data_IF_050238890927
#
_entry.id   IF_050238890927
#
_cell.length_a   1.000
_cell.length_b   1.000
_cell.length_c   1.000
_cell.angle_alpha   90.00
_cell.angle_beta   90.00
_cell.angle_gamma   90.00
#
_symmetry.space_group_name_H-M   'P 1'
#
loop_
_entity.id
_entity.type
_entity.pdbx_description
1 polymer ?
#
# COMPACT_ATOMS: atom_id res chain seq x y z
N UNK A 1 30.02 -42.79 -22.94
CA UNK A 1 30.36 -40.87 -22.78
C UNK A 1 29.43 -40.70 -23.82
N UNK A 2 29.41 -40.22 -24.95
CA UNK A 2 28.77 -39.59 -25.57
C UNK A 2 27.60 -39.95 -26.03
N UNK A 3 26.45 -41.13 -25.48
CA UNK A 3 25.14 -40.88 -25.74
C UNK A 3 25.02 -40.34 -24.18
N UNK A 4 25.56 -40.00 -22.82
CA UNK A 4 25.08 -39.55 -21.68
C UNK A 4 25.36 -37.90 -22.08
N UNK A 5 26.01 -37.43 -23.00
CA UNK A 5 25.99 -36.18 -23.63
C UNK A 5 25.00 -36.05 -23.90
N UNK A 6 24.92 -36.55 -24.86
CA UNK A 6 23.54 -36.57 -25.56
C UNK A 6 22.07 -36.56 -25.00
N UNK A 7 21.97 -37.47 -24.09
CA UNK A 7 20.68 -37.52 -23.44
C UNK A 7 20.86 -36.32 -22.48
N UNK A 8 21.67 -35.44 -22.35
CA UNK A 8 22.05 -34.60 -21.04
C UNK A 8 21.76 -33.32 -22.06
N UNK A 9 22.17 -33.02 -22.70
CA UNK A 9 22.01 -32.15 -24.14
C UNK A 9 20.41 -31.65 -24.36
N UNK A 10 19.55 -33.34 -25.02
CA UNK A 10 18.42 -33.23 -25.08
C UNK A 10 17.59 -33.02 -23.94
N UNK A 11 17.89 -33.10 -23.10
CA UNK A 11 16.70 -33.06 -21.20
C UNK A 11 17.42 -31.40 -20.81
N UNK A 12 18.41 -30.54 -21.37
CA UNK A 12 18.36 -29.26 -21.02
C UNK A 12 17.51 -28.14 -22.40
N UNK A 13 17.54 -29.14 -23.53
CA UNK A 13 17.02 -28.19 -24.50
C UNK A 13 14.97 -28.38 -24.36
N UNK A 14 15.01 -29.13 -23.64
CA UNK A 14 13.39 -29.99 -23.28
C UNK A 14 12.88 -28.51 -22.49
N UNK A 15 13.77 -28.60 -21.32
CA UNK A 15 13.49 -27.74 -19.86
C UNK A 15 13.81 -26.38 -20.90
N UNK A 16 14.49 -25.91 -21.84
CA UNK A 16 14.71 -24.53 -22.28
C UNK A 16 13.46 -24.19 -22.58
N UNK A 17 12.91 -25.09 -23.63
CA UNK A 17 10.96 -25.28 -24.51
C UNK A 17 10.16 -24.99 -23.34
N UNK A 18 10.06 -25.74 -22.49
CA UNK A 18 9.15 -25.27 -21.22
C UNK A 18 9.21 -24.51 -20.49
N UNK A 19 10.63 -24.04 -20.31
CA UNK A 19 10.72 -22.45 -19.86
C UNK A 19 10.15 -21.11 -20.42
N UNK A 20 10.80 -21.09 -21.84
CA UNK A 20 10.51 -20.06 -23.04
C UNK A 20 9.55 -20.27 -24.29
N UNK A 21 10.07 -21.35 -24.14
CA UNK A 21 8.57 -21.63 -25.33
C UNK A 21 9.08 -22.24 -26.15
N UNK A 22 8.35 -22.54 -27.36
CA UNK A 22 9.11 -24.00 -28.26
C UNK A 22 9.59 -22.92 -29.83
N UNK A 23 9.35 -21.65 -29.37
CA UNK A 23 10.13 -20.95 -30.90
C UNK A 23 11.59 -20.84 -30.42
N UNK A 24 12.34 -21.86 -31.87
CA UNK A 24 14.12 -22.16 -31.62
C UNK A 24 14.69 -20.92 -32.06
N UNK A 25 14.29 -20.07 -32.96
CA UNK A 25 14.48 -18.81 -33.04
C UNK A 25 14.60 -17.09 -31.84
N UNK A 26 13.93 -17.86 -31.34
CA UNK A 26 13.74 -17.01 -29.79
C UNK A 26 14.89 -16.94 -28.86
N UNK A 27 14.91 -18.73 -28.85
CA UNK A 27 15.83 -19.19 -27.75
C UNK A 27 17.13 -19.16 -28.47
N UNK A 28 17.54 -19.38 -29.49
CA UNK A 28 19.06 -18.86 -30.31
C UNK A 28 19.11 -17.60 -29.81
N UNK A 29 18.30 -16.26 -30.00
CA UNK A 29 17.71 -15.00 -29.76
C UNK A 29 18.64 -14.81 -28.62
N UNK A 30 17.98 -15.68 -27.26
CA UNK A 30 18.14 -15.33 -26.07
C UNK A 30 19.55 -15.63 -26.14
N UNK A 31 20.04 -16.93 -25.94
CA UNK A 31 21.19 -17.81 -25.78
C UNK A 31 22.24 -16.89 -26.41
N UNK A 32 22.35 -16.00 -27.53
CA UNK A 32 22.96 -15.02 -27.92
C UNK A 32 23.48 -13.92 -27.48
N UNK A 33 22.09 -13.61 -26.75
CA UNK A 33 22.28 -12.27 -25.91
C UNK A 33 22.44 -12.34 -24.32
N UNK A 34 22.34 -13.73 -24.11
CA UNK A 34 22.65 -13.80 -22.85
C UNK A 34 24.80 -14.33 -22.54
N UNK A 35 25.40 -14.42 -23.81
CA UNK A 35 26.63 -14.73 -24.06
C UNK A 35 26.98 -13.16 -24.29
N UNK A 36 26.04 -11.59 -24.28
CA UNK A 36 26.57 -11.27 -25.47
C UNK A 36 27.41 -10.91 -26.73
N UNK A 37 27.30 -12.23 -27.11
CA UNK A 37 27.93 -12.35 -28.59
C UNK A 37 26.22 -11.09 -29.64
N UNK A 38 27.21 -10.62 -30.06
CA UNK A 38 25.92 -10.25 -31.53
C UNK A 38 25.87 -11.44 -32.49
N UNK A 39 24.58 -11.64 -32.68
CA UNK A 39 24.25 -12.50 -33.62
C UNK A 39 24.19 -11.75 -35.13
N UNK A 40 25.30 -12.25 -35.75
CA UNK A 40 25.98 -12.35 -37.30
C UNK A 40 24.56 -13.29 -38.02
N UNK A 41 23.59 -12.52 -38.18
CA UNK A 41 22.36 -13.14 -39.20
C UNK A 41 22.01 -12.57 -40.24
N UNK A 42 22.55 -12.98 -41.49
CA UNK A 42 21.90 -13.07 -42.88
C UNK A 42 20.40 -13.51 -42.89
N UNK A 43 19.52 -13.02 -41.74
CA UNK A 43 18.12 -13.30 -41.63
C UNK A 43 17.48 -12.45 -42.82
N UNK A 44 16.51 -13.25 -43.70
CA UNK A 44 15.75 -12.95 -43.98
C UNK A 44 14.42 -12.02 -43.44
N UNK A 45 13.73 -11.14 -43.48
CA UNK A 45 12.80 -9.94 -42.60
C UNK A 45 12.39 -10.82 -42.44
N UNK A 46 11.26 -11.59 -43.26
CA UNK A 46 10.06 -11.91 -43.73
C UNK A 46 10.18 -13.12 -42.61
N UNK A 47 11.29 -14.03 -42.57
CA UNK A 47 11.44 -15.33 -41.75
C UNK A 47 11.56 -14.60 -40.29
N UNK A 48 12.19 -13.43 -39.83
CA UNK A 48 12.10 -12.81 -38.53
C UNK A 48 10.79 -12.44 -38.24
N UNK A 49 10.12 -11.62 -39.34
CA UNK A 49 8.71 -11.37 -38.91
C UNK A 49 7.42 -12.32 -38.60
N UNK A 50 7.78 -13.47 -39.15
CA UNK A 50 7.24 -14.64 -38.94
C UNK A 50 6.93 -15.15 -37.07
N UNK A 51 8.86 -15.43 -37.23
CA UNK A 51 9.00 -15.37 -36.27
C UNK A 51 8.37 -14.58 -34.42
N UNK A 52 8.46 -13.16 -35.20
CA UNK A 52 8.19 -12.38 -34.31
C UNK A 52 6.83 -12.70 -33.89
N UNK A 53 5.89 -12.93 -35.52
CA UNK A 53 4.49 -13.17 -35.12
C UNK A 53 4.04 -14.02 -34.01
N UNK A 54 4.76 -15.44 -34.04
CA UNK A 54 4.65 -16.19 -33.39
C UNK A 54 4.87 -16.11 -31.60
N UNK A 55 6.10 -15.57 -31.73
CA UNK A 55 6.17 -15.32 -30.41
C UNK A 55 5.42 -14.33 -29.57
N UNK A 56 5.09 -13.41 -30.45
CA UNK A 56 3.78 -12.26 -29.88
C UNK A 56 2.36 -12.64 -30.09
N UNK A 57 2.02 -14.31 -30.31
CA UNK A 57 1.03 -15.01 -29.96
C UNK A 57 0.18 -14.80 -28.88
N UNK A 58 -0.78 -14.48 -28.66
CA UNK A 58 -1.37 -14.72 -27.33
C UNK A 58 -1.48 -16.09 -26.67
N UNK A 59 -1.18 -17.23 -27.37
CA UNK A 59 -1.17 -18.75 -27.28
C UNK A 59 0.24 -18.67 -26.67
N UNK A 60 1.52 -17.91 -27.19
CA UNK A 60 3.05 -18.42 -26.85
C UNK A 60 3.23 -18.73 -25.36
N UNK A 61 2.76 -18.09 -24.31
CA UNK A 61 3.15 -18.84 -23.06
C UNK A 61 1.96 -19.17 -22.26
N UNK A 62 1.38 -19.87 -23.31
CA UNK A 62 0.28 -21.22 -22.66
C UNK A 62 1.12 -22.63 -22.42
N UNK A 63 0.88 -22.93 -21.53
CA UNK A 63 1.81 -24.26 -20.81
C UNK A 63 3.42 -23.91 -21.15
N UNK A 64 3.62 -22.82 -21.21
CA UNK A 64 4.94 -22.20 -20.06
C UNK A 64 5.42 -21.68 -19.28
N UNK A 65 6.67 -21.42 -18.98
CA UNK A 65 7.11 -20.62 -17.33
C UNK A 65 6.91 -19.24 -17.73
N UNK A 66 6.60 -18.42 -18.80
CA UNK A 66 6.82 -17.36 -18.71
C UNK A 66 5.31 -16.68 -17.86
N UNK A 67 6.01 -15.46 -17.06
CA UNK A 67 4.69 -14.91 -15.84
C UNK A 67 4.76 -15.57 -14.81
N UNK A 68 5.20 -17.28 -14.48
CA UNK A 68 5.64 -17.63 -13.79
C UNK A 68 7.36 -17.90 -13.09
N UNK A 69 7.69 -17.89 -13.29
CA UNK A 69 9.34 -18.11 -13.61
C UNK A 69 10.42 -17.31 -14.07
N UNK A 70 9.78 -16.62 -15.47
CA UNK A 70 10.58 -15.60 -16.18
C UNK A 70 9.71 -14.15 -16.89
N UNK A 71 10.55 -13.61 -17.01
CA UNK A 71 9.68 -12.06 -17.83
C UNK A 71 8.85 -11.37 -16.19
N UNK A 72 8.02 -10.65 -16.66
CA UNK A 72 7.09 -10.08 -15.59
C UNK A 72 5.78 -10.81 -14.31
N UNK A 73 6.17 -11.23 -13.59
CA UNK A 73 5.65 -12.10 -12.69
C UNK A 73 4.55 -12.04 -12.41
N UNK A 74 3.69 -12.47 -12.31
CA UNK A 74 1.99 -12.62 -12.82
C UNK A 74 1.86 -13.07 -11.35
N UNK A 75 0.76 -12.82 -10.85
CA UNK A 75 -0.65 -13.12 -9.32
C UNK A 75 -0.25 -11.91 -8.78
N UNK A 76 0.40 -10.40 -8.75
CA UNK A 76 0.02 -9.53 -7.84
C UNK A 76 -0.53 -8.37 -8.76
N UNK A 77 -1.12 -7.57 -8.33
CA UNK A 77 -1.60 -6.26 -8.88
C UNK A 77 -0.21 -5.34 -9.02
N UNK A 78 1.49 -5.60 -8.20
CA UNK A 78 2.12 -4.92 -7.62
C UNK A 78 3.34 -5.73 -8.60
N UNK A 79 2.94 -5.93 -9.97
CA UNK A 79 4.12 -7.07 -10.89
C UNK A 79 5.14 -6.59 -10.38
N UNK A 80 5.90 -5.00 -10.30
CA UNK A 80 6.88 -4.24 -10.44
C UNK A 80 7.65 -4.93 -8.90
N UNK A 81 7.16 -4.53 -8.10
CA UNK A 81 7.67 -5.21 -6.37
C UNK A 81 8.21 -6.65 -6.27
N UNK A 82 6.99 -7.74 -6.96
CA UNK A 82 7.27 -8.73 -7.15
C UNK A 82 8.31 -9.67 -7.89
N UNK A 83 8.09 -8.92 -9.10
CA UNK A 83 9.68 -9.58 -9.95
C UNK A 83 10.68 -9.22 -9.49
N UNK A 84 10.83 -7.52 -9.09
CA UNK A 84 12.01 -7.27 -8.48
C UNK A 84 12.54 -7.66 -7.03
N UNK A 85 11.58 -8.91 -6.14
CA UNK A 85 11.57 -8.82 -5.17
C UNK A 85 12.44 -10.50 -5.92
N UNK A 86 11.58 -11.16 -6.49
CA UNK A 86 12.23 -12.71 -6.94
C UNK A 86 13.83 -12.75 -7.83
N UNK A 87 13.89 -11.43 -8.24
CA UNK A 87 14.98 -11.37 -8.82
C UNK A 87 16.10 -11.30 -7.84
N UNK A 88 16.30 -10.51 -6.47
CA UNK A 88 16.65 -10.67 -5.68
C UNK A 88 16.78 -11.72 -4.03
N UNK A 89 15.66 -12.63 -4.75
CA UNK A 89 15.83 -13.75 -4.08
C UNK A 89 16.93 -14.78 -4.84
N UNK A 90 17.14 -14.40 -5.99
CA UNK A 90 17.88 -15.06 -6.91
C UNK A 90 19.01 -14.64 -6.90
N UNK A 91 19.76 -13.78 -6.30
CA UNK A 91 20.73 -13.25 -5.78
C UNK A 91 21.56 -12.16 -6.37
N UNK A 92 20.63 -11.30 -7.32
CA UNK A 92 21.02 -10.38 -7.92
C UNK A 92 20.92 -8.67 -7.08
N UNK A 93 21.37 -7.94 -7.89
CA UNK A 93 21.97 -6.75 -6.75
C UNK A 93 21.21 -5.25 -7.88
N UNK A 94 20.37 -4.30 -7.09
CA UNK A 94 19.89 -3.72 -7.94
C UNK A 94 20.81 -2.10 -7.58
N UNK A 95 21.18 -1.42 -8.28
CA UNK A 95 21.56 -0.01 -8.27
C UNK A 95 20.93 0.89 -8.14
N UNK A 96 21.18 2.11 -7.69
CA UNK A 96 20.71 3.51 -7.87
C UNK A 96 21.25 4.31 -7.97
N UNK A 97 21.09 5.06 -9.55
CA UNK A 97 21.80 6.60 -10.09
C UNK A 97 20.63 7.11 -9.75
N UNK A 98 21.39 8.34 -9.41
CA UNK A 98 20.53 9.65 -9.38
C UNK A 98 21.63 11.06 -9.96
N UNK A 99 21.74 10.49 -11.31
CA UNK A 99 22.31 11.87 -11.96
C UNK A 99 21.63 13.13 -11.79
N UNK A 100 22.39 14.38 -11.84
CA UNK A 100 22.04 15.63 -12.19
C UNK A 100 22.40 16.48 -13.16
N UNK A 101 21.38 16.64 -14.10
CA UNK A 101 20.00 17.07 -13.73
C UNK A 101 19.22 15.75 -13.92
N UNK A 102 17.92 15.30 -13.03
CA UNK A 102 17.25 14.31 -13.00
C UNK A 102 17.10 13.68 -14.24
N UNK A 103 17.16 12.54 -14.53
CA UNK A 103 17.27 12.07 -15.82
C UNK A 103 15.86 11.91 -16.22
N UNK A 104 14.75 11.47 -15.45
CA UNK A 104 13.35 11.09 -15.63
C UNK A 104 12.44 12.12 -14.76
N UNK A 105 11.34 12.73 -15.35
CA UNK A 105 9.87 13.33 -15.09
C UNK A 105 9.11 12.62 -15.67
N UNK A 106 7.95 12.75 -14.46
CA UNK A 106 6.87 11.78 -14.52
C UNK A 106 5.85 12.96 -14.28
N UNK A 107 4.14 12.45 -14.83
CA UNK A 107 3.47 13.79 -14.29
C UNK A 107 2.83 12.82 -12.70
N UNK A 108 2.76 13.56 -11.81
CA UNK A 108 1.82 13.19 -10.61
C UNK A 108 0.31 13.38 -10.87
N UNK A 109 -0.44 12.09 -10.15
CA UNK A 109 -1.88 12.56 -9.58
C UNK A 109 -2.08 14.29 -9.45
N UNK A 110 -2.68 14.54 -9.97
CA UNK A 110 -3.37 15.86 -10.03
C UNK A 110 -4.50 16.12 -8.71
N UNK A 111 -5.52 14.56 -8.66
CA UNK A 111 -6.70 14.70 -8.39
C UNK A 111 -6.61 13.84 -6.90
N UNK A 112 -6.54 13.85 -5.63
CA UNK A 112 -6.61 13.37 -4.54
C UNK A 112 -7.53 11.80 -4.76
N UNK A 113 -8.26 11.72 -5.41
CA UNK A 113 -9.01 10.89 -5.30
C UNK A 113 -8.52 9.72 -6.42
N UNK A 114 -7.45 9.98 -7.40
CA UNK A 114 -7.36 9.45 -7.81
C UNK A 114 -5.77 8.62 -7.62
N UNK A 115 -4.96 9.22 -6.68
CA UNK A 115 -4.00 8.96 -5.66
C UNK A 115 -4.52 8.27 -4.71
N UNK A 116 -5.52 7.99 -3.80
CA UNK A 116 -6.36 7.28 -3.08
C UNK A 116 -6.98 5.65 -3.99
N UNK A 117 -7.05 5.82 -5.36
CA UNK A 117 -6.97 4.70 -6.02
C UNK A 117 -5.63 4.14 -6.07
N UNK A 118 -4.70 4.79 -6.39
CA UNK A 118 -3.49 4.51 -6.93
C UNK A 118 -2.73 3.81 -5.27
N UNK A 119 -3.04 4.28 -4.19
CA UNK A 119 -2.61 3.98 -2.68
C UNK A 119 -3.46 2.69 -2.64
N UNK A 120 -4.51 2.08 -2.75
CA UNK A 120 -5.45 0.91 -2.50
C UNK A 120 -5.11 0.27 -3.76
N UNK A 121 -4.49 0.30 -4.79
CA UNK A 121 -3.75 -0.54 -5.69
C UNK A 121 -2.34 -0.79 -5.43
N UNK A 122 -1.70 -0.15 -4.73
CA UNK A 122 -0.15 -0.34 -4.03
C UNK A 122 -0.58 -1.31 -3.20
N UNK A 123 -1.26 -0.54 -1.93
CA UNK A 123 -1.50 -1.47 -0.61
C UNK A 123 -2.21 -3.31 -0.72
N UNK A 124 -2.96 -3.15 -1.93
CA UNK A 124 -3.51 -4.21 -1.79
C UNK A 124 -2.48 -5.42 -3.14
N UNK A 125 -1.35 -4.72 -4.02
CA UNK A 125 -0.95 -5.64 -4.27
C UNK A 125 0.30 -6.45 -3.88
N UNK A 126 0.89 -5.19 -3.00
CA UNK A 126 1.94 -5.26 -1.85
C UNK A 126 1.36 -6.31 -0.50
N UNK A 127 0.04 -6.47 -0.17
CA UNK A 127 -0.04 -6.93 1.04
C UNK A 127 -0.41 -8.92 0.36
N UNK A 128 -0.66 -8.81 -0.89
CA UNK A 128 -0.91 -9.85 -1.64
C UNK A 128 0.64 -10.55 -2.43
N UNK A 129 1.95 -9.76 -2.22
CA UNK A 129 2.65 -10.31 -2.33
C UNK A 129 2.56 -10.87 -0.95
N UNK A 130 2.87 -10.23 0.29
CA UNK A 130 3.53 -10.57 1.66
C UNK A 130 2.83 -12.08 2.21
N UNK A 131 1.58 -12.09 1.77
CA UNK A 131 0.66 -13.16 2.20
C UNK A 131 0.92 -14.31 1.08
N UNK A 132 2.06 -14.52 0.10
CA UNK A 132 1.99 -15.05 -1.25
C UNK A 132 3.03 -15.90 -0.66
N UNK A 133 3.46 -17.26 -1.06
CA UNK A 133 5.08 -18.18 -1.51
C UNK A 133 5.94 -17.06 -1.47
N UNK A 134 6.02 -15.84 -2.41
CA UNK A 134 6.85 -15.09 -2.64
C UNK A 134 6.96 -13.35 -1.92
N UNK A 135 6.79 -14.44 -0.21
CA UNK A 135 7.24 -12.67 1.02
C UNK A 135 8.76 -13.27 1.11
N UNK A 136 8.97 -12.24 1.51
CA UNK A 136 10.31 -11.86 2.08
C UNK A 136 11.38 -12.78 2.98
N UNK A 137 10.30 -13.12 4.11
CA UNK A 137 10.77 -14.23 5.21
C UNK A 137 10.72 -15.18 4.48
N UNK A 138 10.45 -16.06 3.40
CA UNK A 138 10.95 -17.16 2.97
C UNK A 138 12.17 -17.14 1.76
N UNK A 139 11.82 -15.62 1.18
CA UNK A 139 13.36 -15.03 0.57
C UNK A 139 14.92 -15.15 1.17
N UNK A 140 14.66 -14.93 2.65
CA UNK A 140 15.55 -14.56 3.51
C UNK A 140 16.18 -15.91 4.00
N UNK A 141 15.20 -17.28 4.22
CA UNK A 141 15.47 -18.30 4.71
C UNK A 141 15.57 -18.93 4.31
N UNK A 142 15.04 -19.26 2.52
CA UNK A 142 15.56 -20.49 1.57
C UNK A 142 15.99 -20.18 0.12
N UNK A 143 16.38 -18.43 0.14
CA UNK A 143 16.68 -17.77 -0.86
C UNK A 143 18.19 -17.35 -0.71
N UNK A 144 18.08 -16.39 -1.44
CA UNK A 144 19.67 -15.43 -1.46
C UNK A 144 19.38 -13.74 -1.23
N UNK A 145 17.96 -13.73 -0.51
CA UNK A 145 18.13 -12.57 0.21
C UNK A 145 18.59 -11.99 1.22
N UNK A 146 19.33 -11.08 1.29
CA UNK A 146 20.35 -10.07 2.37
C UNK A 146 19.13 -9.92 3.33
N UNK A 147 19.61 -10.43 4.95
CA UNK A 147 18.63 -10.11 5.75
C UNK A 147 17.95 -8.24 6.07
N UNK A 148 18.82 -7.40 5.43
CA UNK A 148 18.25 -6.07 5.66
C UNK A 148 17.96 -5.75 4.29
N UNK A 149 17.83 -6.07 3.05
CA UNK A 149 16.90 -6.22 2.12
C UNK A 149 15.49 -7.20 2.48
N UNK A 150 15.49 -8.29 2.93
CA UNK A 150 14.59 -9.01 4.00
C UNK A 150 13.26 -7.96 4.68
N UNK A 151 13.87 -7.28 5.52
CA UNK A 151 13.68 -6.08 6.24
C UNK A 151 12.83 -4.60 5.59
N UNK A 152 13.73 -4.50 4.75
CA UNK A 152 13.36 -3.35 3.28
C UNK A 152 11.95 -4.01 2.76
N UNK A 153 12.23 -5.00 2.45
CA UNK A 153 10.76 -5.95 1.41
C UNK A 153 9.98 -5.72 2.50
N UNK A 154 10.13 -6.32 3.73
CA UNK A 154 8.64 -6.23 4.77
C UNK A 154 8.46 -4.99 5.19
N UNK A 155 9.05 -3.83 5.24
CA UNK A 155 8.42 -2.62 5.84
C UNK A 155 7.81 -2.05 4.40
N UNK A 156 8.41 -2.42 3.42
CA UNK A 156 7.50 -1.66 2.06
C UNK A 156 5.85 -2.85 1.87
N UNK A 157 6.06 -3.97 2.02
CA UNK A 157 5.09 -5.08 2.15
C UNK A 157 3.86 -4.96 2.68
N UNK A 158 4.28 -4.40 4.30
CA UNK A 158 3.53 -4.01 5.24
C UNK A 158 2.17 -3.14 5.57
N UNK A 159 2.64 -1.97 4.53
CA UNK A 159 1.34 -1.39 4.04
C UNK A 159 0.08 -1.56 4.40
N UNK A 160 -0.54 -2.02 4.01
CA UNK A 160 -1.77 -2.30 4.17
C UNK A 160 -2.34 -3.32 5.47
N UNK A 161 -1.10 -3.80 5.83
CA UNK A 161 -1.39 -4.48 6.98
C UNK A 161 -1.51 -3.41 8.43
N UNK A 162 -0.62 -2.38 7.87
CA UNK A 162 -0.28 -1.72 9.29
C UNK A 162 -1.33 -0.56 9.61
N UNK A 163 -2.52 -0.96 8.55
CA UNK A 163 -4.00 -0.13 8.61
C UNK A 163 -4.79 -0.54 9.98
N UNK A 164 -4.42 -1.64 10.01
CA UNK A 164 -4.80 -2.45 11.47
C UNK A 164 -4.75 -1.66 12.03
N UNK A 165 -3.49 -1.81 12.61
CA UNK A 165 -3.38 -1.47 14.31
C UNK A 165 -3.21 0.15 14.32
N UNK A 166 -3.48 0.63 13.36
CA UNK A 166 -3.27 2.10 13.07
C UNK A 166 -4.88 2.43 13.51
N UNK A 167 -6.07 2.05 13.40
CA UNK A 167 -7.50 2.02 13.04
C UNK A 167 -7.71 1.99 14.83
N UNK A 168 -7.17 1.12 15.45
CA UNK A 168 -7.28 0.21 16.33
C UNK A 168 -6.83 1.56 17.69
N UNK A 169 -5.67 2.47 17.29
CA UNK A 169 -4.96 3.17 17.96
C UNK A 169 -5.61 4.71 17.84
N UNK A 170 -5.87 4.06 16.34
CA UNK A 170 -6.70 5.78 16.49
C UNK A 170 -8.30 5.89 17.27
N UNK A 171 -8.88 5.06 17.34
CA UNK A 171 -9.98 4.85 17.89
C UNK A 171 -9.81 4.81 19.38
N UNK A 172 -8.50 4.55 20.47
CA UNK A 172 -8.85 4.27 21.60
C UNK A 172 -8.03 6.12 22.30
N UNK A 173 -8.44 7.26 21.88
CA UNK A 173 -8.27 8.09 22.86
C UNK A 173 -10.13 8.49 23.04
N UNK A 174 -10.78 8.33 21.56
CA UNK A 174 -12.52 8.33 21.76
C UNK A 174 -12.64 7.37 22.84
N UNK A 175 -12.94 6.07 22.60
CA UNK A 175 -12.84 4.96 23.69
C UNK A 175 -12.58 5.28 24.45
N UNK A 176 -11.44 5.89 25.27
CA UNK A 176 -10.94 6.08 26.49
C UNK A 176 -11.85 7.39 27.07
N UNK A 177 -12.17 8.21 26.42
CA UNK A 177 -13.27 9.68 26.89
C UNK A 177 -14.41 8.71 26.92
N UNK A 178 -15.07 8.43 26.27
CA UNK A 178 -16.38 7.73 26.20
C UNK A 178 -16.82 7.02 27.18
N UNK A 179 -15.74 5.92 27.51
CA UNK A 179 -15.91 4.52 28.62
C UNK A 179 -15.37 5.15 30.31
N UNK A 180 -14.66 6.25 29.88
CA UNK A 180 -14.50 7.22 31.20
C UNK A 180 -13.02 6.19 31.89
N UNK A 181 -12.38 5.94 30.89
CA UNK A 181 -10.98 5.09 31.15
C UNK A 181 -9.71 5.92 30.71
N UNK A 182 -8.74 5.14 31.26
CA UNK A 182 -7.23 5.53 30.43
C UNK A 182 -6.34 4.62 30.22
N UNK A 183 -5.57 5.06 28.83
CA UNK A 183 -4.94 4.34 28.23
C UNK A 183 -3.32 4.94 28.28
N UNK A 184 -3.29 6.70 28.73
CA UNK A 184 -1.92 6.76 29.24
C UNK A 184 -1.46 6.68 30.23
N UNK A 185 -0.22 5.78 30.43
CA UNK A 185 0.64 5.70 31.74
C UNK A 185 0.50 7.22 32.87
N UNK A 186 0.29 6.96 33.83
CA UNK A 186 1.01 8.11 34.83
C UNK A 186 2.22 8.78 34.80
N UNK A 187 3.09 8.31 33.69
CA UNK A 187 4.46 8.84 33.49
C UNK A 187 4.09 9.69 32.04
N UNK A 188 3.40 10.47 31.97
CA UNK A 188 2.77 10.94 30.51
C UNK A 188 4.03 11.78 30.07
N UNK A 189 5.36 12.40 30.64
CA UNK A 189 5.98 12.69 30.42
C UNK A 189 7.56 12.35 29.55
N UNK A 190 7.30 10.94 29.77
CA UNK A 190 8.33 9.71 28.88
C UNK A 190 7.61 10.16 27.53
N UNK A 191 6.24 9.85 27.14
CA UNK A 191 5.72 9.61 26.01
C UNK A 191 5.51 10.80 25.09
N UNK A 192 5.44 12.15 26.02
CA UNK A 192 5.25 13.26 25.09
C UNK A 192 6.47 13.56 24.56
N UNK A 193 7.84 13.11 25.10
CA UNK A 193 8.84 13.73 25.03
C UNK A 193 9.63 12.74 23.90
N UNK A 194 8.82 11.23 23.93
CA UNK A 194 9.25 10.40 22.48
C UNK A 194 8.38 10.79 20.73
N UNK A 195 7.07 11.61 21.46
CA UNK A 195 6.25 12.07 20.66
C UNK A 195 6.93 13.26 19.95
N UNK A 196 7.30 14.45 20.77
CA UNK A 196 7.82 15.87 20.39
C UNK A 196 9.51 15.17 20.20
N UNK A 197 10.03 14.64 19.70
CA UNK A 197 11.15 13.72 19.30
C UNK A 197 11.49 13.49 18.26
N UNK A 198 10.07 12.42 18.29
CA UNK A 198 9.76 12.10 17.10
C UNK A 198 9.55 12.99 15.82
N UNK A 199 8.65 14.10 16.28
CA UNK A 199 8.22 14.92 15.47
C UNK A 199 9.51 15.87 15.06
N UNK A 200 10.30 16.61 15.56
CA UNK A 200 11.52 16.87 15.59
C UNK A 200 12.20 16.51 14.34
N UNK A 201 12.40 15.18 14.57
CA UNK A 201 13.26 14.59 13.69
C UNK A 201 13.13 14.40 12.30
N UNK A 202 11.87 14.12 12.33
CA UNK A 202 11.22 13.78 10.85
C UNK A 202 11.01 15.27 10.33
N UNK A 203 10.92 16.40 10.89
CA UNK A 203 10.97 17.88 10.55
C UNK A 203 12.37 18.31 10.23
N UNK A 204 13.31 17.97 10.79
CA UNK A 204 14.89 18.36 10.59
C UNK A 204 15.47 17.82 9.29
N UNK A 205 14.41 16.53 9.12
CA UNK A 205 14.92 15.32 8.05
C UNK A 205 14.24 16.04 6.72
N UNK A 206 12.99 16.07 6.86
CA UNK A 206 12.44 16.99 5.68
C UNK A 206 13.17 18.23 5.32
N UNK A 207 13.38 19.51 5.99
CA UNK A 207 13.76 20.22 5.94
C UNK A 207 15.70 20.46 5.15
N UNK A 208 16.52 19.34 5.80
CA UNK A 208 17.20 18.87 4.73
C UNK A 208 17.25 18.61 3.41
N UNK A 209 16.20 17.51 3.39
CA UNK A 209 16.09 17.31 1.70
C UNK A 209 15.33 18.51 1.14
N UNK A 210 14.95 20.13 1.47
CA UNK A 210 14.70 20.97 0.90
C UNK A 210 13.18 20.89 0.99
N UNK A 211 12.35 20.04 1.77
CA UNK A 211 10.80 20.13 2.10
C UNK A 211 10.69 21.19 2.66
N UNK A 212 9.15 22.27 2.49
CA UNK A 212 8.33 23.26 3.14
C UNK A 212 8.33 22.13 4.79
N UNK A 213 7.85 23.15 5.62
CA UNK A 213 7.02 22.88 6.90
C UNK A 213 5.51 22.43 6.92
N UNK A 214 4.84 23.27 5.81
CA UNK A 214 3.68 22.57 4.98
C UNK A 214 3.47 21.50 4.17
N UNK A 215 4.95 21.14 3.55
CA UNK A 215 4.96 19.40 2.82
C UNK A 215 4.87 19.07 4.29
N UNK A 216 5.90 19.08 4.87
CA UNK A 216 5.90 18.13 6.09
C UNK A 216 4.67 17.86 7.15
N UNK A 217 3.62 18.37 7.20
CA UNK A 217 2.45 18.43 7.85
C UNK A 217 1.60 18.11 6.87
N UNK A 218 1.48 18.14 5.88
CA UNK A 218 0.88 17.90 4.99
C UNK A 218 1.30 16.10 5.17
N UNK A 219 2.46 15.89 4.66
CA UNK A 219 2.13 14.65 4.96
C UNK A 219 2.17 13.60 6.24
N UNK A 220 2.64 13.85 7.53
CA UNK A 220 1.74 13.98 8.67
C UNK A 220 0.04 13.42 8.75
N UNK A 221 -0.45 14.34 8.06
CA UNK A 221 -1.61 14.09 7.67
C UNK A 221 -2.05 13.05 6.84
N UNK A 222 -1.33 12.88 5.52
CA UNK A 222 -1.80 12.44 4.73
C UNK A 222 -1.57 10.91 4.67
N UNK A 223 -0.65 10.86 5.79
CA UNK A 223 0.05 9.45 6.18
C UNK A 223 -1.04 8.49 7.12
N UNK A 224 -1.65 9.21 7.60
CA UNK A 224 -2.89 8.88 8.31
C UNK A 224 -3.98 8.64 7.88
N UNK A 225 -4.47 9.62 7.27
CA UNK A 225 -5.62 9.62 6.26
C UNK A 225 -5.89 8.35 5.30
N UNK A 226 -4.38 8.03 4.48
CA UNK A 226 -4.24 6.95 3.52
C UNK A 226 -4.45 5.68 4.19
N UNK A 227 -3.57 5.22 5.59
CA UNK A 227 -3.74 4.44 6.37
C UNK A 227 -4.86 3.80 6.57
N UNK A 228 -5.84 4.53 6.98
CA UNK A 228 -7.09 4.09 7.44
C UNK A 228 -8.02 3.88 6.49
N UNK A 229 -7.87 4.69 5.59
CA UNK A 229 -8.81 4.85 4.23
C UNK A 229 -8.21 3.64 3.15
N UNK A 230 -7.18 4.47 1.81
CA UNK A 230 -6.81 3.79 0.84
C UNK A 230 -5.96 2.59 1.40
N UNK A 231 -5.25 2.27 2.45
CA UNK A 231 -4.47 1.08 2.55
C UNK A 231 -5.41 -0.28 3.68
N UNK A 232 -6.46 0.33 4.37
CA UNK A 232 -7.42 -0.56 4.99
C UNK A 232 -8.38 -1.05 3.67
N UNK A 233 -8.63 0.24 2.63
CA UNK A 233 -9.58 -1.22 1.82
C UNK A 233 -8.88 -2.21 0.91
N UNK A 234 -7.43 -1.76 0.84
CA UNK A 234 -6.61 -3.07 0.05
C UNK A 234 -6.45 -4.05 0.76
N UNK A 235 -5.98 -3.65 2.26
CA UNK A 235 -6.15 -5.09 3.08
C UNK A 235 -7.41 -5.93 3.04
N UNK A 236 -8.47 -5.25 3.15
CA UNK A 236 -9.53 -6.04 3.65
C UNK A 236 -9.79 -7.11 2.09
N UNK A 237 -9.57 -5.98 0.92
CA UNK A 237 -9.52 -7.04 -0.64
C UNK A 237 -9.25 -7.72 -0.56
N UNK A 238 -7.64 -8.08 -0.22
CA UNK A 238 -6.87 -8.93 -0.08
C UNK A 238 -7.48 -9.93 1.00
N UNK A 239 -7.75 -9.85 1.87
CA UNK A 239 -8.38 -10.68 2.99
C UNK A 239 -9.64 -11.55 2.48
N UNK A 240 -10.69 -10.73 1.66
CA UNK A 240 -11.82 -11.15 0.72
C UNK A 240 -11.25 -11.77 -0.05
N UNK A 241 -10.26 -12.08 -0.96
CA UNK A 241 -9.64 -12.41 -1.92
C UNK A 241 -9.28 -13.87 -1.91
N UNK A 242 -8.18 -13.62 -0.12
CA UNK A 242 -7.85 -15.11 0.06
C UNK A 242 -8.94 -15.95 0.87
N UNK A 243 -10.06 -15.72 1.27
CA UNK A 243 -11.36 -16.24 2.11
C UNK A 243 -12.36 -16.98 0.44
N UNK A 244 -12.00 -16.24 -0.56
CA UNK A 244 -12.53 -17.15 -1.74
C UNK A 244 -14.04 -16.35 -2.10
N UNK A 245 -14.12 -15.26 -1.11
CA UNK A 245 -15.33 -13.76 -1.03
C UNK A 245 -15.47 -13.72 -2.40
N UNK A 246 -14.54 -12.63 -3.14
CA UNK A 246 -14.52 -12.12 -3.92
C UNK A 246 -12.72 -11.57 -4.58
N UNK A 247 -13.00 -11.50 -5.78
CA UNK A 247 -11.70 -11.43 -6.43
C UNK A 247 -11.50 -9.83 -6.40
N UNK A 248 -10.24 -9.02 -6.20
CA UNK A 248 -10.33 -7.60 -6.39
C UNK A 248 -9.91 -7.20 -7.29
N UNK A 249 -11.06 -6.29 -7.81
CA UNK A 249 -11.05 -5.72 -9.44
C UNK A 249 -10.25 -4.75 -9.51
N UNK A 250 -9.11 -4.65 -10.28
CA UNK A 250 -8.50 -3.99 -10.83
C UNK A 250 -9.17 -2.46 -11.11
N UNK A 251 -8.81 -1.46 -10.38
CA UNK A 251 -9.57 -0.38 -10.81
C UNK A 251 -8.39 0.77 -11.76
N UNK A 252 -9.08 1.04 -12.84
CA UNK A 252 -7.75 1.97 -13.59
C UNK A 252 -7.83 2.95 -13.09
N UNK A 253 -6.88 3.73 -12.89
CA UNK A 253 -6.31 5.04 -12.68
C UNK A 253 -6.59 6.06 -13.90
N UNK A 254 -7.26 6.34 -14.06
CA UNK A 254 -8.19 6.83 -15.22
C UNK A 254 -7.24 8.26 -15.22
N UNK A 255 -6.07 8.49 -16.42
CA UNK A 255 -5.49 10.20 -16.53
C UNK A 255 -6.77 10.88 -17.05
N UNK A 256 -7.32 11.80 -16.49
CA UNK A 256 -8.40 12.78 -16.30
C UNK A 256 -7.04 14.34 -17.39
N UNK A 257 -7.80 14.70 -17.92
CA UNK A 257 -7.21 15.70 -18.99
C UNK A 257 -7.49 16.60 -17.92
N UNK A 258 -6.75 17.64 -18.04
CA UNK A 258 -6.50 19.10 -16.81
C UNK A 258 -7.91 19.89 -16.30
N UNK A 259 -8.33 19.34 -15.38
CA UNK A 259 -9.23 19.96 -14.45
C UNK A 259 -8.16 20.43 -13.96
N UNK A 260 -8.52 22.43 -13.38
CA UNK A 260 -7.43 23.43 -12.58
C UNK A 260 -7.60 22.67 -11.26
N UNK A 261 -6.73 22.24 -10.54
CA UNK A 261 -6.37 21.84 -9.45
C UNK A 261 -6.28 23.12 -8.22
N UNK A 262 -7.51 22.98 -7.95
CA UNK A 262 -7.66 24.61 -6.76
C UNK A 262 -7.08 24.14 -5.60
N UNK A 263 -6.13 22.70 -5.17
CA UNK A 263 -5.76 22.62 -4.08
C UNK A 263 -6.58 22.25 -2.89
N UNK A 264 -7.86 22.38 -3.40
CA UNK A 264 -8.57 21.56 -2.26
C UNK A 264 -9.05 20.05 -2.23
N UNK A 265 -8.94 19.33 -1.34
CA UNK A 265 -9.29 17.79 -1.16
C UNK A 265 -10.95 17.64 -2.14
N UNK A 266 -10.86 16.11 -2.66
CA UNK A 266 -11.77 15.89 -3.86
C UNK A 266 -13.04 14.62 -2.68
N UNK A 267 -14.21 14.75 -2.77
CA UNK A 267 -14.90 13.48 -2.58
C UNK A 267 -15.50 12.99 -3.56
N UNK A 268 -15.81 11.89 -3.74
CA UNK A 268 -16.52 10.94 -4.37
C UNK A 268 -17.97 9.81 -3.70
N UNK A 269 -18.20 9.25 -3.98
CA UNK A 269 -19.07 8.28 -3.53
C UNK A 269 -18.18 6.71 -3.27
N UNK A 270 -17.10 7.04 -3.40
CA UNK A 270 -16.33 5.75 -2.91
C UNK A 270 -15.95 5.37 -1.68
N UNK A 271 -16.36 4.27 -1.52
CA UNK A 271 -16.55 4.07 -0.17
C UNK A 271 -15.10 3.99 0.73
N UNK A 272 -14.09 4.27 0.03
CA UNK A 272 -12.76 4.44 0.15
C UNK A 272 -12.71 5.86 1.35
N UNK A 273 -13.40 6.54 1.46
CA UNK A 273 -13.94 7.57 2.69
C UNK A 273 -14.40 6.82 3.53
N UNK A 274 -14.69 6.23 3.91
CA UNK A 274 -15.68 5.56 4.87
C UNK A 274 -15.38 5.53 5.92
N UNK A 275 -14.26 4.95 6.41
CA UNK A 275 -13.58 4.37 7.46
C UNK A 275 -12.89 5.94 7.92
N UNK A 276 -12.41 6.90 7.32
CA UNK A 276 -11.71 7.96 7.94
C UNK A 276 -12.75 8.78 8.36
N UNK A 277 -13.81 8.98 7.31
CA UNK A 277 -14.68 10.24 8.21
C UNK A 277 -15.84 9.16 9.39
N UNK A 278 -15.57 8.34 9.50
CA UNK A 278 -16.02 7.25 10.63
C UNK A 278 -14.91 7.60 11.55
N UNK A 279 -13.97 7.91 11.95
CA UNK A 279 -12.97 7.77 12.39
C UNK A 279 -13.20 9.24 13.32
N UNK A 280 -13.50 10.15 11.75
CA UNK A 280 -13.90 12.04 12.25
C UNK A 280 -14.84 11.65 13.27
N UNK A 281 -15.60 11.01 12.84
CA UNK A 281 -17.04 11.63 13.74
C UNK A 281 -17.10 11.13 15.33
N UNK A 282 -15.97 9.58 15.12
CA UNK A 282 -15.71 8.66 17.00
C UNK A 282 -15.00 10.09 17.27
N UNK A 283 -14.03 11.09 17.12
CA UNK A 283 -13.32 11.42 17.91
C UNK A 283 -14.17 12.94 17.98
N UNK A 284 -15.03 13.31 17.07
CA UNK A 284 -15.81 14.28 17.51
C UNK A 284 -17.04 14.16 18.93
N UNK A 285 -17.56 13.24 18.52
CA UNK A 285 -18.66 12.38 19.34
C UNK A 285 -17.61 12.57 20.61
N UNK A 286 -16.09 11.70 20.73
CA UNK A 286 -15.97 11.95 22.20
C UNK A 286 -15.27 13.02 22.60
N UNK A 287 -14.50 14.47 21.82
CA UNK A 287 -14.30 15.32 22.00
C UNK A 287 -15.92 16.51 22.69
N UNK A 288 -17.13 15.93 22.18
CA UNK A 288 -18.07 16.57 22.16
C UNK A 288 -18.36 15.54 24.02
N UNK A 289 -18.85 14.73 23.92
CA UNK A 289 -18.91 14.16 25.71
C UNK A 289 -18.30 14.68 26.49
N UNK A 290 -16.72 14.86 26.39
CA UNK A 290 -16.05 15.06 27.03
C UNK A 290 -15.86 16.75 27.52
N UNK A 291 -16.54 17.92 26.58
CA UNK A 291 -16.93 19.07 27.19
C UNK A 291 -18.20 19.10 27.23
N UNK A 292 -19.34 18.16 27.66
CA UNK A 292 -20.39 18.32 28.40
C UNK A 292 -20.47 17.61 29.63
N UNK A 293 -19.43 17.01 29.61
CA UNK A 293 -19.76 16.19 30.78
C UNK A 293 -20.37 14.52 30.82
N UNK A 294 -20.77 14.13 29.82
CA UNK A 294 -21.30 13.27 29.77
C UNK A 294 -21.08 12.07 29.45
N UNK A 295 -19.45 12.02 30.15
CA UNK A 295 -19.13 10.70 30.47
C UNK A 295 -19.43 9.69 31.34
N UNK A 296 -19.65 8.55 31.39
CA UNK A 296 -20.03 7.66 32.75
C UNK A 296 -19.75 7.39 33.98
N UNK A 297 -19.59 7.88 34.96
CA UNK A 297 -18.94 7.37 36.19
C UNK A 297 -17.26 6.28 35.95
N UNK A 298 -17.20 7.15 36.78
CA UNK A 298 -15.35 5.74 36.70
C UNK A 298 -15.47 4.79 37.56
N UNK A 299 -15.59 3.69 36.54
CA UNK A 299 -15.83 2.64 37.06
C UNK A 299 -14.18 1.60 37.76
N UNK A 300 -13.02 1.67 37.37
CA UNK A 300 -12.16 1.50 38.19
C UNK A 300 -10.62 2.14 37.61
N UNK A 301 -9.89 2.72 38.25
CA UNK A 301 -8.87 3.37 38.51
C UNK A 301 -9.39 4.83 37.84
N UNK A 302 -8.14 5.73 37.07
CA UNK A 302 -8.44 6.72 36.63
C UNK A 302 -9.06 6.98 35.41
N UNK A 303 -10.02 8.22 35.98
CA UNK A 303 -10.89 8.57 34.49
C UNK A 303 -9.66 8.65 33.50
N UNK A 304 -9.91 9.50 32.07
CA UNK A 304 -9.51 9.54 31.25
C UNK A 304 -8.67 11.22 31.84
N UNK A 305 -7.71 11.52 31.04
CA UNK A 305 -7.77 12.61 31.33
C UNK A 305 -7.36 13.49 30.05
N UNK A 306 -6.36 15.26 30.33
CA UNK A 306 -5.97 15.90 29.48
C UNK A 306 -5.68 15.20 27.78
N UNK A 307 -4.41 14.24 28.50
CA UNK A 307 -3.36 13.59 27.42
C UNK A 307 -4.62 13.10 26.00
N UNK A 308 -5.89 12.33 26.79
CA UNK A 308 -6.85 11.35 25.40
C UNK A 308 -7.15 12.81 25.11
N UNK A 309 -7.90 13.65 25.46
CA UNK A 309 -8.29 14.68 25.20
C UNK A 309 -7.19 15.12 23.75
N UNK A 310 -6.16 15.70 24.16
CA UNK A 310 -5.44 16.15 23.49
C UNK A 310 -4.86 15.67 22.06
N UNK A 311 -5.15 14.54 22.50
CA UNK A 311 -4.92 13.05 21.17
C UNK A 311 -5.70 12.67 20.24
N UNK A 312 -7.45 12.74 20.88
CA UNK A 312 -8.49 13.22 19.76
C UNK A 312 -8.43 14.34 19.44
N UNK A 313 -8.07 15.61 19.63
CA UNK A 313 -8.63 16.80 19.21
C UNK A 313 -6.84 16.61 18.40
N UNK A 314 -6.09 16.11 18.17
CA UNK A 314 -4.50 16.09 17.29
C UNK A 314 -5.16 15.35 16.36
N UNK A 315 -5.91 14.02 16.52
CA UNK A 315 -6.48 13.03 15.31
C UNK A 315 -7.49 14.30 14.26
N UNK A 316 -8.47 14.97 15.18
CA UNK A 316 -9.42 16.11 14.66
C UNK A 316 -8.34 16.84 13.26
N UNK A 317 -7.45 17.33 14.07
CA UNK A 317 -6.42 18.28 13.32
C UNK A 317 -5.84 17.47 11.81
N UNK A 318 -5.57 16.45 12.12
CA UNK A 318 -5.21 15.97 11.46
C UNK A 318 -5.76 15.09 10.18
N UNK A 319 -7.17 15.01 10.41
CA UNK A 319 -8.50 15.31 9.58
C UNK A 319 -9.22 16.20 9.19
N UNK A 320 -8.44 17.30 9.32
CA UNK A 320 -8.87 18.54 8.46
C UNK A 320 -9.48 18.85 7.27
N UNK A 321 -9.26 18.22 6.43
CA UNK A 321 -9.77 18.21 5.18
C UNK A 321 -11.37 17.15 5.01
N UNK A 322 -10.90 16.69 5.72
CA UNK A 322 -12.48 15.69 6.29
C UNK A 322 -13.29 16.96 6.88
N UNK A 323 -12.91 17.18 7.97
CA UNK A 323 -13.70 17.88 8.87
C UNK A 323 -14.06 19.45 7.83
N UNK A 324 -13.48 20.05 6.94
CA UNK A 324 -13.99 20.88 5.64
C UNK A 324 -14.59 20.09 4.95
N UNK A 325 -14.68 18.59 4.44
CA UNK A 325 -15.53 18.07 3.21
C UNK A 325 -16.90 17.80 3.86
N UNK A 326 -17.24 18.02 5.30
CA UNK A 326 -18.45 18.41 6.04
C UNK A 326 -19.35 19.27 5.78
N UNK A 327 -18.87 20.38 5.09
CA UNK A 327 -19.39 21.44 4.54
C UNK A 327 -18.98 21.91 3.45
N UNK A 328 -18.44 21.43 3.02
CA UNK A 328 -18.03 21.38 0.87
C UNK A 328 -19.09 21.33 0.45
N UNK A 329 -18.88 21.91 -0.84
CA UNK A 329 -20.27 21.80 -2.12
C UNK A 329 -19.54 20.98 -3.00
N UNK A 330 -20.14 20.63 -3.73
CA UNK A 330 -20.40 19.81 -4.88
C UNK A 330 -18.79 18.81 -4.76
N UNK A 331 -18.06 18.77 -5.70
CA UNK A 331 -16.59 17.68 -5.96
C UNK A 331 -15.90 17.97 -4.15
N UNK A 332 -16.14 18.77 -3.39
CA UNK A 332 -15.25 19.10 -2.34
C UNK A 332 -16.01 18.92 -0.62
N UNK A 333 -17.39 18.30 -1.32
CA UNK A 333 -18.08 17.95 -0.15
C UNK A 333 -18.15 16.14 0.23
N UNK A 334 -18.58 16.13 1.18
CA UNK A 334 -18.43 14.14 1.51
C UNK A 334 -19.30 14.01 0.82
N UNK A 335 -19.86 13.12 0.50
CA UNK A 335 -21.02 12.64 -0.47
C UNK A 335 -22.46 12.39 1.04
N UNK A 336 -23.35 12.45 1.30
CA UNK A 336 -24.72 12.34 2.22
C UNK A 336 -24.75 11.00 2.85
N UNK A 337 -24.45 9.83 1.58
CA UNK A 337 -24.25 8.67 1.36
C UNK A 337 -23.50 7.91 2.31
N UNK A 338 -22.23 8.97 2.71
CA UNK A 338 -21.04 8.76 3.22
C UNK A 338 -21.01 9.16 4.46
N UNK A 339 -21.73 10.25 4.58
CA UNK A 339 -22.08 10.50 6.28
C UNK A 339 -22.91 9.78 6.87
N UNK A 340 -24.23 9.63 6.19
CA UNK A 340 -25.15 8.42 6.72
C UNK A 340 -24.62 7.36 7.48
N UNK A 341 -23.58 6.73 6.68
CA UNK A 341 -23.03 5.17 6.81
C UNK A 341 -22.27 5.26 8.12
N UNK A 342 -21.55 6.56 7.98
CA UNK A 342 -20.18 7.08 9.12
C UNK A 342 -20.66 7.17 10.32
N UNK A 343 -22.36 7.66 9.84
CA UNK A 343 -22.75 8.43 11.43
C UNK A 343 -23.19 6.80 12.17
N UNK A 344 -23.99 6.44 11.16
CA UNK A 344 -24.47 5.11 12.20
C UNK A 344 -23.16 3.63 12.61
N UNK A 345 -21.95 4.08 11.95
CA UNK A 345 -20.88 3.46 12.31
C UNK A 345 -20.41 3.72 13.37
N UNK A 346 -20.42 5.16 13.40
CA UNK A 346 -19.87 5.92 15.14
C UNK A 346 -20.71 6.13 16.39
N UNK A 347 -22.25 5.69 16.20
CA UNK A 347 -23.23 5.59 17.25
C UNK A 347 -22.96 4.16 17.12
N UNK A 348 -22.63 3.17 16.35
CA UNK A 348 -22.39 1.01 17.17
C UNK A 348 -21.09 1.34 17.96
N UNK A 349 -20.55 2.94 17.27
CA UNK A 349 -18.89 2.24 17.95
C UNK A 349 -19.62 2.89 19.64
N UNK A 350 -20.35 3.96 19.87
CA UNK A 350 -20.52 4.68 20.70
C UNK A 350 -21.17 3.51 21.98
N UNK A 351 -22.17 2.80 21.11
CA UNK A 351 -22.96 1.81 21.98
C UNK A 351 -22.15 0.69 21.91
N UNK A 352 -21.37 0.05 21.41
CA UNK A 352 -20.26 -0.69 21.63
C UNK A 352 -19.54 -0.59 22.97
N UNK A 353 -18.83 0.80 23.13
CA UNK A 353 -18.47 1.18 24.44
C UNK A 353 -19.25 1.51 25.67
N UNK A 354 -20.74 1.70 25.35
CA UNK A 354 -21.39 1.86 26.39
C UNK A 354 -21.64 -0.01 26.85
N UNK A 355 -21.76 -0.66 26.11
CA UNK A 355 -22.09 -1.79 26.58
C UNK A 355 -20.65 -2.78 26.88
N UNK A 356 -19.47 -2.09 26.84
CA UNK A 356 -18.07 -2.55 27.22
C UNK A 356 -17.92 -2.54 28.60
N UNK A 357 -18.69 -0.95 29.65
CA UNK A 357 -19.23 -0.88 30.68
C UNK A 357 -19.91 -1.57 31.75
N UNK A 358 -21.05 -2.27 30.99
CA UNK A 358 -21.89 -3.46 31.49
C UNK A 358 -21.64 -4.27 31.84
N UNK A 359 -20.89 -5.01 31.35
CA UNK A 359 -20.49 -6.31 31.28
C UNK A 359 -19.04 -6.05 32.37
#
# INVERSE_FOLDING_TARGET
MLIMRYIFLSIIFKEMEEIFGTSKSFLESATYALEGKILNLNYNLCNSLEDATKVASCRFEQDTAWGKQVGWLYGSTSEDVLTGLNIHIKGWRSELCSPDPIAFKGCSPQDNIINMIQQKRWASGMFDILVSNNNPILGFFYGKLQFRQALGYFWILSWALRSVPEICYASLPAYCILTNSTFLPQKLWLHASLFVNYNISTLSEGLKTGLSIRTWWNNQRMIRITTMSAWFYGFLAIILKRLRISEPVFEITKKNESSSYDGRFSFNESPIFLPSTTILFVQLMALFTSLFGWEPRVRNGLGYGYGEVICSAYLVACYWPFLKGLFGIGNHGIPLSTIFKSTMLSLLFVYLCKLSIIV
#
